data_IF_035935761710
#
_entry.id   IF_035935761710
#
_cell.length_a   1.000
_cell.length_b   1.000
_cell.length_c   1.000
_cell.angle_alpha   90.00
_cell.angle_beta   90.00
_cell.angle_gamma   90.00
#
_symmetry.space_group_name_H-M   'P 1'
#
loop_
_entity.id
_entity.type
_entity.pdbx_description
1 polymer ?
#
# COMPACT_ATOMS: atom_id res chain seq x y z
N UNK A 1 20.03 -16.59 51.79
CA UNK A 1 18.41 -16.91 51.34
C UNK A 1 18.02 -16.47 49.89
N UNK A 2 18.71 -16.75 49.02
CA UNK A 2 18.39 -16.42 47.35
C UNK A 2 17.50 -17.23 46.80
N UNK A 3 16.10 -17.58 46.36
CA UNK A 3 15.72 -18.61 45.74
C UNK A 3 15.45 -18.17 44.55
N UNK A 4 15.81 -18.45 43.88
CA UNK A 4 15.91 -18.93 42.28
C UNK A 4 14.67 -19.05 41.71
N UNK A 5 14.00 -17.60 41.05
CA UNK A 5 12.62 -18.14 40.08
C UNK A 5 13.34 -18.33 38.87
N UNK A 6 13.78 -19.39 38.74
CA UNK A 6 13.88 -19.70 37.28
C UNK A 6 12.74 -20.26 36.85
N UNK A 7 12.02 -19.59 36.04
CA UNK A 7 11.41 -19.50 34.80
C UNK A 7 11.31 -20.96 33.99
N UNK A 8 11.10 -21.54 33.78
CA UNK A 8 11.13 -22.58 32.90
C UNK A 8 11.11 -21.94 31.90
N UNK A 9 11.89 -21.73 30.58
CA UNK A 9 12.42 -21.43 29.39
C UNK A 9 11.05 -22.75 28.74
N UNK A 10 9.58 -22.84 28.67
CA UNK A 10 8.75 -23.56 27.84
C UNK A 10 9.31 -23.40 26.72
N UNK A 11 9.84 -24.88 25.79
CA UNK A 11 10.51 -24.51 24.26
C UNK A 11 9.42 -24.40 22.98
N UNK A 12 8.76 -23.61 23.12
CA UNK A 12 7.84 -23.31 22.58
C UNK A 12 8.23 -21.60 21.80
N UNK A 13 9.38 -21.45 21.75
CA UNK A 13 9.96 -19.78 21.03
C UNK A 13 10.81 -20.62 19.44
N UNK A 14 10.31 -21.64 19.28
CA UNK A 14 11.32 -21.84 17.93
C UNK A 14 11.32 -21.52 16.98
N UNK A 15 10.18 -20.55 16.69
CA UNK A 15 9.85 -19.75 15.53
C UNK A 15 9.58 -18.04 15.56
N UNK A 16 9.55 -17.10 16.11
CA UNK A 16 9.37 -16.08 16.08
C UNK A 16 10.30 -15.30 15.05
N UNK A 17 10.94 -15.74 14.00
CA UNK A 17 11.93 -15.26 13.26
C UNK A 17 10.75 -15.11 11.84
N UNK A 18 11.10 -14.51 10.69
CA UNK A 18 10.79 -14.14 9.22
C UNK A 18 10.75 -15.52 9.13
N UNK A 19 9.40 -15.85 8.72
CA UNK A 19 8.52 -17.82 7.69
C UNK A 19 8.42 -18.27 9.00
N UNK A 20 8.40 -17.74 10.13
CA UNK A 20 7.60 -18.25 11.64
C UNK A 20 6.14 -18.85 11.20
N UNK A 21 5.81 -19.72 11.94
CA UNK A 21 4.33 -19.91 11.99
C UNK A 21 3.25 -18.92 12.15
N UNK A 22 3.50 -18.07 12.55
CA UNK A 22 3.10 -16.68 13.08
C UNK A 22 2.62 -15.65 11.72
N UNK A 23 3.70 -15.56 11.23
CA UNK A 23 4.47 -15.10 9.97
C UNK A 23 3.17 -15.77 8.62
N UNK A 24 3.94 -16.86 8.51
CA UNK A 24 3.03 -17.92 7.31
C UNK A 24 1.52 -17.41 7.73
N UNK A 25 1.26 -17.42 8.88
CA UNK A 25 -0.57 -17.53 9.27
C UNK A 25 -1.04 -16.09 8.66
N UNK A 26 -0.30 -14.94 9.31
CA UNK A 26 -0.64 -13.96 9.09
C UNK A 26 -0.38 -13.38 7.04
N UNK A 27 0.75 -13.96 6.92
CA UNK A 27 0.34 -13.44 5.53
C UNK A 27 -0.90 -14.50 4.58
N UNK A 28 -0.34 -16.06 5.09
CA UNK A 28 -1.99 -17.01 4.73
C UNK A 28 -3.44 -16.15 4.68
N UNK A 29 -3.63 -15.45 5.69
CA UNK A 29 -4.68 -14.94 6.09
C UNK A 29 -5.31 -13.58 5.51
N UNK A 30 -3.70 -12.69 5.57
CA UNK A 30 -4.07 -11.61 4.36
C UNK A 30 -4.31 -12.39 2.99
N UNK A 31 -3.91 -13.32 2.39
CA UNK A 31 -4.55 -13.20 1.02
C UNK A 31 -6.05 -14.30 1.05
N UNK A 32 -6.36 -15.15 1.95
CA UNK A 32 -7.52 -15.27 1.68
C UNK A 32 -8.46 -13.98 1.74
N UNK A 33 -8.50 -12.95 2.91
CA UNK A 33 -9.00 -11.97 2.76
C UNK A 33 -8.99 -10.90 1.88
N UNK A 34 -7.93 -11.18 0.88
CA UNK A 34 -7.43 -10.42 -0.27
C UNK A 34 -8.32 -10.75 -1.11
N UNK A 35 -8.18 -12.50 -1.32
CA UNK A 35 -9.39 -13.11 -2.34
C UNK A 35 -10.77 -12.65 -1.99
N UNK A 36 -11.19 -12.68 -0.83
CA UNK A 36 -13.04 -12.31 -0.63
C UNK A 36 -12.65 -11.45 -0.52
N UNK A 37 -11.93 -10.21 -0.58
CA UNK A 37 -12.31 -8.64 -0.61
C UNK A 37 -12.63 -8.26 -2.49
N UNK A 38 -11.54 -8.80 -2.62
CA UNK A 38 -11.80 -8.68 -4.68
C UNK A 38 -12.95 -9.45 -5.23
N UNK A 39 -13.34 -10.71 -5.05
CA UNK A 39 -14.15 -11.21 -4.74
C UNK A 39 -15.58 -10.53 -4.64
N UNK A 40 -15.76 -10.22 -3.37
CA UNK A 40 -17.21 -9.32 -2.80
C UNK A 40 -17.50 -8.04 -3.43
N UNK A 41 -16.24 -7.58 -4.03
CA UNK A 41 -16.28 -5.69 -4.45
C UNK A 41 -16.35 -6.39 -5.74
N UNK A 42 -16.10 -7.21 -6.82
CA UNK A 42 -16.68 -7.22 -8.20
C UNK A 42 -18.46 -7.88 -8.37
N UNK A 43 -18.49 -8.54 -6.85
CA UNK A 43 -20.19 -8.71 -6.63
C UNK A 43 -21.12 -7.16 -7.09
N UNK A 44 -20.58 -6.34 -6.05
CA UNK A 44 -21.13 -5.41 -5.91
C UNK A 44 -20.93 -4.13 -6.87
N UNK A 45 -20.12 -4.30 -7.52
CA UNK A 45 -19.38 -3.08 -8.49
C UNK A 45 -20.56 -1.89 -9.26
N UNK A 46 -20.24 -1.27 -9.12
CA UNK A 46 -21.11 -0.08 -9.72
C UNK A 46 -22.23 0.32 -8.80
N UNK A 47 -22.08 -0.39 -8.13
CA UNK A 47 -23.45 0.06 -7.12
C UNK A 47 -23.17 1.03 -5.70
N UNK A 48 -24.56 1.16 -5.12
CA UNK A 48 -24.37 2.11 -4.09
C UNK A 48 -23.83 1.56 -2.98
N UNK A 49 -24.12 -0.11 -2.59
CA UNK A 49 -23.75 -0.74 -1.87
C UNK A 49 -21.82 -0.93 -1.99
N UNK A 50 -21.39 -1.29 -2.82
CA UNK A 50 -19.87 -0.50 -3.57
C UNK A 50 -19.18 0.62 -2.79
N UNK A 51 -19.99 1.68 -2.88
CA UNK A 51 -19.18 3.29 -2.72
C UNK A 51 -19.53 3.16 -1.25
N UNK A 52 -20.54 2.53 -0.48
CA UNK A 52 -20.61 2.74 0.88
C UNK A 52 -19.56 1.96 1.50
N UNK A 53 -20.00 0.50 0.97
CA UNK A 53 -18.45 -0.09 1.65
C UNK A 53 -17.09 0.22 1.63
N UNK A 54 -16.56 0.87 1.08
CA UNK A 54 -15.58 1.66 0.22
C UNK A 54 -15.33 2.76 1.01
N UNK A 55 -16.50 3.77 1.75
CA UNK A 55 -16.51 4.67 2.58
C UNK A 55 -16.53 4.52 3.60
N UNK A 56 -17.25 3.56 3.96
CA UNK A 56 -16.96 2.80 5.85
C UNK A 56 -15.69 2.29 5.79
N UNK A 57 -14.67 1.56 5.04
CA UNK A 57 -13.47 1.15 5.04
C UNK A 57 -12.78 2.48 5.31
N UNK A 58 -12.76 3.30 4.27
CA UNK A 58 -12.23 4.36 4.52
C UNK A 58 -12.14 5.49 5.68
N UNK A 59 -13.56 5.40 6.22
CA UNK A 59 -13.36 6.76 7.16
C UNK A 59 -13.12 5.38 8.59
N UNK A 60 -13.26 4.08 8.30
CA UNK A 60 -12.31 3.16 9.57
C UNK A 60 -11.01 3.56 9.46
N UNK A 61 -10.60 3.52 8.29
CA UNK A 61 -8.43 3.42 8.20
C UNK A 61 -8.35 4.53 8.32
N UNK A 62 -8.81 5.65 8.31
CA UNK A 62 -8.60 6.74 8.72
C UNK A 62 -8.72 7.43 10.22
N UNK A 63 -9.27 6.59 11.20
CA UNK A 63 -9.83 7.22 12.44
C UNK A 63 -9.25 5.93 13.34
N UNK A 64 -9.15 4.80 12.47
CA UNK A 64 -7.42 3.53 12.71
C UNK A 64 -6.10 4.43 12.99
N UNK A 65 -6.41 4.93 11.56
CA UNK A 65 -4.59 5.95 11.33
C UNK A 65 -4.55 6.34 12.08
N UNK A 66 -5.57 8.02 12.32
CA UNK A 66 -5.26 8.80 13.71
C UNK A 66 -4.67 8.89 14.75
N UNK A 67 -6.22 7.04 15.15
CA UNK A 67 -5.42 6.77 16.50
C UNK A 67 -4.38 6.32 16.85
N UNK A 68 -4.25 5.48 15.80
CA UNK A 68 -2.08 4.62 16.27
C UNK A 68 -1.23 5.77 16.20
N UNK A 69 -1.57 6.81 15.07
CA UNK A 69 -0.79 8.13 15.62
C UNK A 69 -0.70 9.19 16.47
N UNK A 70 -1.84 9.20 16.96
CA UNK A 70 -1.94 10.06 18.44
C UNK A 70 -1.45 8.66 19.80
N UNK A 71 -1.93 7.54 19.71
CA UNK A 71 -1.33 6.75 20.37
C UNK A 71 0.22 6.51 20.86
N UNK A 72 0.99 6.34 19.72
CA UNK A 72 2.07 6.34 19.51
C UNK A 72 3.17 7.68 19.57
N UNK A 73 2.33 8.89 19.41
CA UNK A 73 3.03 10.32 20.30
C UNK A 73 2.28 10.84 21.53
N UNK A 74 1.88 9.54 22.09
CA UNK A 74 1.69 10.17 23.43
C UNK A 74 3.48 10.27 24.72
N UNK A 75 3.21 11.26 25.00
CA UNK A 75 4.56 11.07 26.11
C UNK A 75 5.48 10.13 26.61
N UNK A 76 4.39 9.09 26.84
CA UNK A 76 4.67 7.74 27.83
C UNK A 76 5.49 6.72 26.69
N UNK A 77 5.15 6.64 25.37
CA UNK A 77 5.47 6.23 24.20
C UNK A 77 6.35 7.09 23.24
N UNK A 78 6.73 8.09 23.59
CA UNK A 78 7.21 8.95 22.64
C UNK A 78 8.72 8.63 22.05
N UNK A 79 8.76 7.96 20.84
CA UNK A 79 10.07 7.58 20.66
C UNK A 79 10.08 8.36 19.01
N UNK A 80 11.82 9.32 19.63
CA UNK A 80 11.77 10.08 17.73
C UNK A 80 12.04 9.64 16.57
N UNK A 81 12.24 8.44 16.55
CA UNK A 81 12.83 7.40 15.79
C UNK A 81 11.76 6.85 15.01
N UNK A 82 10.83 6.36 16.06
CA UNK A 82 9.83 5.41 15.65
C UNK A 82 8.32 6.44 15.85
N UNK A 83 7.63 7.11 16.37
CA UNK A 83 6.54 7.80 16.32
C UNK A 83 5.90 9.43 15.45
N UNK A 84 7.06 9.59 14.83
CA UNK A 84 6.57 10.42 14.02
C UNK A 84 6.22 9.82 12.76
N UNK A 85 5.45 9.51 12.12
CA UNK A 85 4.48 8.89 11.36
C UNK A 85 4.92 9.39 9.65
N UNK A 86 6.14 8.90 9.58
CA UNK A 86 6.99 9.66 8.41
C UNK A 86 7.23 8.47 7.33
N UNK A 87 7.29 7.14 8.23
CA UNK A 87 7.75 6.05 7.23
C UNK A 87 6.18 6.49 6.21
N UNK A 88 6.91 5.64 4.63
CA UNK A 88 6.28 5.17 3.51
C UNK A 88 4.89 4.61 4.10
N UNK A 89 4.55 3.81 4.68
CA UNK A 89 3.61 3.19 5.36
C UNK A 89 2.73 4.13 6.17
N UNK A 90 3.13 4.84 7.18
CA UNK A 90 2.71 5.86 7.73
C UNK A 90 1.50 7.03 6.66
N UNK A 91 2.28 7.80 5.46
CA UNK A 91 1.95 8.59 4.81
C UNK A 91 0.59 7.45 4.11
N UNK A 92 0.66 6.54 3.71
CA UNK A 92 0.06 5.50 2.77
C UNK A 92 -1.02 5.00 3.31
N UNK A 93 -1.22 4.97 4.61
CA UNK A 93 -2.94 4.59 5.37
C UNK A 93 -3.44 5.83 5.01
N UNK A 94 -3.26 7.02 5.32
CA UNK A 94 -3.79 8.58 4.96
C UNK A 94 -4.40 8.80 3.88
N UNK A 95 -3.37 8.32 2.43
CA UNK A 95 -3.97 8.41 0.92
C UNK A 95 -4.38 7.08 1.01
N UNK A 96 -4.80 6.28 1.38
CA UNK A 96 -5.43 4.55 1.17
C UNK A 96 -6.69 5.14 1.93
N UNK A 97 -7.00 5.73 2.67
CA UNK A 97 -8.17 6.55 3.01
C UNK A 97 -8.60 7.17 2.42
N UNK A 98 -8.10 8.46 1.77
CA UNK A 98 -8.37 9.57 0.96
C UNK A 98 -8.88 8.54 -0.50
N UNK A 99 -8.58 7.42 -0.74
CA UNK A 99 -8.47 6.72 -1.89
C UNK A 99 -9.93 5.63 -1.86
N UNK A 100 -10.06 5.38 -0.81
CA UNK A 100 -11.30 4.66 -0.34
C UNK A 100 -12.71 6.06 -1.12
N UNK A 101 -12.37 6.76 0.40
CA UNK A 101 -13.48 7.87 0.74
C UNK A 101 -14.31 8.75 -0.83
N UNK A 102 -13.00 9.13 -1.31
CA UNK A 102 -12.63 9.71 -2.84
C UNK A 102 -12.76 9.14 -4.49
N UNK A 103 -12.07 7.93 -4.01
CA UNK A 103 -11.90 7.29 -5.61
C UNK A 103 -10.60 8.53 -6.75
N UNK A 104 -10.35 9.26 -6.38
CA UNK A 104 -9.51 9.93 -6.71
C UNK A 104 -8.07 9.57 -7.13
N UNK A 105 -8.37 9.41 -8.82
CA UNK A 105 -6.92 9.05 -9.61
C UNK A 105 -5.42 8.97 -8.94
N UNK A 106 -5.47 9.90 -8.66
CA UNK A 106 -4.22 10.21 -8.03
C UNK A 106 -3.62 9.47 -6.60
N UNK A 107 -4.21 9.18 -5.46
CA UNK A 107 -4.68 8.56 -4.97
C UNK A 107 -4.73 7.03 -4.71
N UNK A 108 -5.72 6.51 -5.56
CA UNK A 108 -5.56 5.16 -6.05
C UNK A 108 -4.44 4.88 -6.95
N UNK A 109 -3.83 5.65 -7.83
CA UNK A 109 -2.30 5.65 -8.69
C UNK A 109 -1.42 4.99 -6.88
N UNK A 110 -0.98 6.42 -5.98
CA UNK A 110 -0.18 6.09 -5.35
C UNK A 110 -0.20 4.78 -4.18
N UNK A 111 -1.83 4.20 -4.15
CA UNK A 111 -2.30 2.88 -3.07
C UNK A 111 -1.59 1.89 -3.59
N UNK A 112 -2.25 1.77 -5.35
CA UNK A 112 -1.53 0.70 -6.51
C UNK A 112 0.21 0.67 -6.33
N UNK A 113 0.85 1.39 -6.29
CA UNK A 113 2.57 1.08 -6.48
C UNK A 113 2.70 1.13 -4.78
N UNK A 114 2.81 1.73 -3.92
CA UNK A 114 3.53 2.31 -2.65
C UNK A 114 2.71 0.92 -1.89
N UNK A 115 1.24 0.56 -2.15
CA UNK A 115 0.43 -1.22 -1.08
C UNK A 115 0.51 -2.38 -1.62
N UNK A 116 1.27 -1.98 -3.07
CA UNK A 116 1.62 -3.64 -3.55
C UNK A 116 2.55 -3.32 -3.84
N UNK A 117 4.14 -2.87 -3.24
CA UNK A 117 5.31 -2.95 -3.55
C UNK A 117 5.78 -2.61 -2.14
N UNK A 118 5.83 -1.43 -1.36
CA UNK A 118 6.69 -0.73 -0.38
C UNK A 118 5.78 -1.40 1.48
N UNK A 119 4.52 -0.78 1.25
CA UNK A 119 3.62 -1.91 2.13
C UNK A 119 3.93 -3.46 2.23
N UNK A 120 3.53 -3.71 1.02
CA UNK A 120 4.03 -5.45 0.78
C UNK A 120 5.51 -5.92 1.75
N UNK A 121 6.62 -5.28 1.35
CA UNK A 121 7.42 -5.31 1.96
C UNK A 121 7.66 -5.46 3.54
N UNK A 122 7.18 -4.23 3.69
CA UNK A 122 7.14 -4.41 5.09
C UNK A 122 6.45 -5.78 6.02
N UNK A 123 5.37 -6.27 5.12
CA UNK A 123 4.55 -7.30 5.25
C UNK A 123 5.73 -8.80 5.53
N UNK A 124 6.00 -8.58 4.20
CA UNK A 124 7.04 -9.84 4.09
C UNK A 124 8.06 -10.02 4.86
N UNK A 125 8.97 -8.68 4.98
CA UNK A 125 10.37 -8.60 5.83
C UNK A 125 9.96 -7.80 7.19
N UNK A 126 9.10 -7.68 8.07
CA UNK A 126 9.01 -7.48 9.31
C UNK A 126 10.15 -7.53 10.25
N UNK A 127 9.76 -6.51 10.74
CA UNK A 127 10.94 -6.22 12.02
C UNK A 127 10.83 -7.59 13.04
N UNK A 128 11.58 -7.90 13.23
CA UNK A 128 10.90 -9.80 14.31
C UNK A 128 10.18 -9.41 15.56
N UNK A 129 10.29 -8.05 16.51
CA UNK A 129 9.47 -7.47 17.71
C UNK A 129 7.60 -7.24 17.14
N UNK A 130 7.37 -7.78 15.58
CA UNK A 130 6.47 -7.67 15.11
C UNK A 130 6.13 -8.71 14.91
N UNK A 131 6.63 -9.72 15.54
CA UNK A 131 6.16 -11.35 15.21
C UNK A 131 6.33 -11.75 16.78
N UNK A 132 6.99 -11.43 17.43
CA UNK A 132 7.22 -12.22 19.08
C UNK A 132 6.17 -12.05 19.88
N UNK A 133 5.06 -11.34 20.11
CA UNK A 133 3.97 -11.19 20.92
C UNK A 133 2.53 -10.46 20.22
N UNK A 134 1.58 -11.04 21.08
CA UNK A 134 0.19 -9.98 20.52
C UNK A 134 0.44 -9.07 21.42
N UNK A 135 1.07 -7.80 21.13
CA UNK A 135 1.03 -6.80 21.72
C UNK A 135 0.30 -5.94 21.23
N UNK A 136 -0.34 -4.56 21.30
CA UNK A 136 -0.90 -4.18 21.12
C UNK A 136 -0.31 -3.07 19.85
N UNK A 137 0.90 -3.18 19.53
CA UNK A 137 1.89 -2.24 18.86
C UNK A 137 1.99 -3.31 17.30
N UNK A 138 1.96 -4.82 17.57
CA UNK A 138 1.84 -6.18 16.44
C UNK A 138 0.78 -6.54 16.05
N UNK A 139 -0.39 -6.18 16.43
CA UNK A 139 -2.25 -6.04 16.38
C UNK A 139 -2.21 -5.03 15.17
N UNK A 140 -1.66 -3.58 15.55
CA UNK A 140 -2.12 -2.49 15.54
C UNK A 140 -1.04 -2.44 13.34
N UNK A 141 -0.12 -3.08 14.30
CA UNK A 141 1.32 -2.81 12.65
C UNK A 141 0.32 -4.00 11.43
N UNK A 142 0.26 -4.74 12.01
CA UNK A 142 -0.69 -5.99 10.89
C UNK A 142 -1.68 -5.84 10.40
N UNK A 143 -2.81 -5.16 11.51
CA UNK A 143 -4.11 -5.08 10.48
C UNK A 143 -4.00 -3.57 9.81
N UNK A 144 -2.95 -3.10 10.26
CA UNK A 144 -3.48 -1.64 9.37
C UNK A 144 -2.79 -1.84 7.83
N UNK A 145 -1.36 -2.48 7.89
CA UNK A 145 -0.85 -3.09 6.72
C UNK A 145 -1.65 -4.07 5.79
N UNK A 146 -2.24 -4.83 6.30
CA UNK A 146 -3.50 -5.74 6.05
C UNK A 146 -4.61 -4.74 5.31
N UNK A 147 -4.95 -3.64 5.83
CA UNK A 147 -6.44 -3.01 5.06
C UNK A 147 -5.33 -2.28 4.07
N UNK A 148 -4.57 -1.69 4.37
CA UNK A 148 -3.65 -1.13 3.10
C UNK A 148 -3.76 -1.85 2.13
N UNK A 149 -3.35 -3.18 2.11
CA UNK A 149 -3.06 -4.03 1.26
C UNK A 149 -4.54 -4.61 0.65
N UNK A 150 -5.56 -4.51 1.31
CA UNK A 150 -6.71 -5.39 1.00
C UNK A 150 -7.22 -4.24 -0.12
N UNK A 151 -7.11 -2.70 0.32
CA UNK A 151 -7.66 -1.63 -0.09
C UNK A 151 -6.91 -0.95 -1.78
N UNK A 152 -5.75 -2.04 -1.35
CA UNK A 152 -5.11 -1.43 -2.91
C UNK A 152 -5.87 -3.44 -3.66
N UNK A 153 -5.91 -4.05 -3.28
CA UNK A 153 -6.62 -5.49 -4.10
C UNK A 153 -7.69 -5.44 -4.59
N UNK A 154 -8.71 -4.39 -3.50
CA UNK A 154 -10.33 -4.18 -3.69
C UNK A 154 -10.15 -3.33 -4.60
N UNK A 155 -9.56 -1.83 -4.84
CA UNK A 155 -9.50 -0.70 -5.90
C UNK A 155 -9.18 -1.33 -7.02
N UNK A 156 -8.52 -2.12 -7.36
CA UNK A 156 -8.10 -2.70 -8.55
C UNK A 156 -8.20 -3.21 -9.57
N UNK A 157 -8.59 -4.33 -8.11
CA UNK A 157 -9.20 -5.73 -9.00
C UNK A 157 -10.98 -6.37 -8.05
N UNK A 158 -11.21 -5.73 -7.68
CA UNK A 158 -12.24 -5.21 -7.01
C UNK A 158 -13.65 -4.18 -8.07
N UNK A 159 -13.16 -3.09 -7.76
CA UNK A 159 -13.98 -2.21 -8.26
C UNK A 159 -13.18 -1.85 -9.81
N UNK A 160 -11.80 -2.36 -10.23
CA UNK A 160 -11.54 -2.35 -11.47
C UNK A 160 -10.98 -0.96 -11.60
N UNK A 161 -10.20 -0.05 -10.88
CA UNK A 161 -9.70 0.97 -11.40
C UNK A 161 -8.51 0.12 -11.86
N UNK A 162 -8.18 1.28 -13.11
CA UNK A 162 -6.92 1.30 -13.54
C UNK A 162 -6.10 2.30 -13.50
N UNK A 163 -4.02 1.44 -13.22
CA UNK A 163 -3.24 2.66 -13.61
C UNK A 163 -2.77 2.99 -14.55
N UNK A 164 -2.25 3.83 -15.47
CA UNK A 164 -1.66 3.85 -16.08
C UNK A 164 0.04 4.96 -16.36
N UNK A 165 0.32 5.61 -17.77
CA UNK A 165 2.10 5.89 -17.15
C UNK A 165 2.13 7.28 -16.02
N UNK A 166 0.66 7.68 -16.43
CA UNK A 166 0.88 9.38 -15.81
C UNK A 166 0.76 8.73 -14.24
N UNK A 167 -0.18 7.97 -13.98
CA UNK A 167 -0.15 7.06 -12.44
C UNK A 167 1.40 6.82 -12.25
N UNK A 168 1.78 6.29 -12.73
CA UNK A 168 3.15 5.92 -12.81
C UNK A 168 4.23 7.43 -12.07
N UNK A 169 4.35 8.10 -13.41
CA UNK A 169 4.98 8.82 -13.07
C UNK A 169 4.75 10.03 -12.07
N UNK A 170 3.35 10.10 -11.22
CA UNK A 170 2.48 10.83 -10.22
C UNK A 170 3.53 9.87 -8.82
N UNK A 171 3.14 8.33 -8.55
CA UNK A 171 3.22 7.67 -7.40
C UNK A 171 4.69 7.91 -7.76
N UNK A 172 5.71 7.50 -8.72
CA UNK A 172 6.93 7.73 -8.22
C UNK A 172 7.57 9.05 -7.84
N UNK A 173 7.07 9.94 -8.71
CA UNK A 173 7.67 11.38 -8.60
C UNK A 173 7.49 11.68 -6.70
N UNK A 174 6.16 11.54 -6.11
CA UNK A 174 5.83 11.39 -5.20
C UNK A 174 6.80 10.67 -3.96
N UNK A 175 7.06 9.83 -4.23
CA UNK A 175 8.07 8.25 -3.57
C UNK A 175 9.04 9.37 -3.30
N UNK A 176 9.96 9.93 -4.86
CA UNK A 176 11.24 10.31 -4.92
C UNK A 176 11.55 11.69 -3.82
N UNK A 177 9.95 12.44 -3.93
CA UNK A 177 9.80 13.72 -3.41
C UNK A 177 9.59 13.38 -1.97
N UNK A 178 8.94 12.01 -1.26
CA UNK A 178 9.16 12.05 0.24
C UNK A 178 10.52 11.56 0.58
N UNK A 179 11.60 10.58 -0.42
CA UNK A 179 12.36 10.56 0.15
C UNK A 179 13.84 11.95 0.14
N UNK A 180 13.06 12.70 -0.78
CA UNK A 180 14.01 14.15 -0.58
C UNK A 180 14.07 15.01 0.77
N UNK A 181 12.66 14.81 1.14
CA UNK A 181 12.02 14.97 2.73
C UNK A 181 12.40 14.11 3.38
N UNK A 182 12.96 12.77 3.50
CA UNK A 182 13.34 12.64 4.97
C UNK A 182 14.76 12.32 4.34
N UNK A 183 15.49 12.76 3.61
CA UNK A 183 16.90 12.65 3.77
C UNK A 183 17.37 13.69 4.89
N UNK A 184 16.90 15.02 4.64
CA UNK A 184 17.25 16.07 6.01
C UNK A 184 16.67 15.95 7.14
N UNK A 185 15.71 15.44 6.91
CA UNK A 185 14.58 15.58 8.23
C UNK A 185 15.14 14.33 9.20
N UNK A 186 15.69 13.34 8.42
CA UNK A 186 16.51 11.63 9.23
C UNK A 186 17.62 12.41 9.45
N UNK A 187 18.76 13.31 9.07
CA UNK A 187 19.77 14.00 9.33
C UNK A 187 19.76 14.96 10.30
N UNK A 188 18.41 15.91 10.26
CA UNK A 188 18.90 16.82 11.29
C UNK A 188 18.35 15.99 12.92
N UNK A 189 17.47 15.02 12.62
CA UNK A 189 16.79 14.35 13.92
C UNK A 189 17.49 13.19 14.56
N UNK A 190 18.53 12.70 13.72
CA UNK A 190 19.46 11.61 13.85
C UNK A 190 18.03 10.19 14.21
N UNK A 191 17.45 10.51 13.10
CA UNK A 191 16.80 9.31 12.41
C UNK A 191 16.47 8.98 11.19
N UNK A 192 15.77 7.43 11.12
CA UNK A 192 16.14 7.08 9.45
C UNK A 192 14.97 6.22 8.97
N UNK A 193 13.66 7.18 9.17
CA UNK A 193 12.71 7.05 8.41
C UNK A 193 12.59 6.74 7.13
N UNK A 194 11.93 6.22 6.58
CA UNK A 194 11.98 5.31 5.15
C UNK A 194 13.35 4.72 4.57
N UNK A 195 14.35 4.47 5.42
CA UNK A 195 15.65 3.53 5.57
C UNK A 195 16.12 4.49 4.39
N UNK A 196 16.14 5.46 4.30
CA UNK A 196 16.80 6.51 3.46
C UNK A 196 18.25 7.20 3.42
N UNK A 197 18.60 7.23 4.83
CA UNK A 197 19.93 7.75 5.19
C UNK A 197 20.97 5.92 5.74
N UNK A 198 20.37 5.13 6.20
CA UNK A 198 21.16 3.92 6.41
C UNK A 198 19.97 2.56 6.31
N UNK A 199 19.95 1.14 6.04
CA UNK A 199 19.48 -0.11 5.66
C UNK A 199 18.61 -0.34 7.58
N UNK A 200 17.73 -0.79 7.15
CA UNK A 200 16.97 -1.06 8.41
C UNK A 200 18.03 -1.78 9.52
N UNK A 201 17.84 -1.83 10.84
CA UNK A 201 18.16 -2.91 11.61
C UNK A 201 18.17 -4.28 11.39
N UNK A 202 18.77 -5.12 11.24
CA UNK A 202 18.77 -6.36 10.94
C UNK A 202 19.19 -6.97 9.31
N UNK A 203 18.43 -8.24 9.08
CA UNK A 203 19.03 -8.81 7.58
C UNK A 203 18.34 -8.29 6.66
N UNK A 204 17.91 -7.82 5.41
CA UNK A 204 17.12 -6.98 4.66
C UNK A 204 17.86 -7.16 3.63
N UNK A 205 16.62 -7.21 2.19
CA UNK A 205 17.36 -7.09 0.99
C UNK A 205 18.48 -5.70 0.70
N UNK A 206 18.20 -4.70 0.95
CA UNK A 206 18.52 -3.70 1.49
C UNK A 206 20.26 -3.98 1.03
N UNK A 207 20.30 -4.92 2.15
CA UNK A 207 21.97 -5.16 2.56
C UNK A 207 23.01 -5.59 1.28
N UNK A 208 22.21 -6.39 0.60
CA UNK A 208 22.96 -7.05 -0.79
C UNK A 208 22.81 -5.54 -1.53
N UNK A 209 22.48 -4.00 -1.26
CA UNK A 209 22.97 -3.37 -2.38
C UNK A 209 24.33 -2.15 -2.54
N UNK A 210 24.50 -2.57 -1.42
CA UNK A 210 26.07 -1.66 -1.57
C UNK A 210 26.02 -0.61 -0.18
N UNK A 211 27.23 -0.17 0.11
CA UNK A 211 26.81 1.14 1.20
C UNK A 211 26.23 2.62 1.06
N UNK A 212 25.79 3.34 1.60
CA UNK A 212 25.19 4.04 1.60
C UNK A 212 26.14 5.22 0.54
N UNK A 213 25.59 5.70 -0.25
CA UNK A 213 24.23 6.41 -0.64
C UNK A 213 23.62 5.18 -2.13
N UNK A 214 25.20 4.21 -2.38
CA UNK A 214 24.93 3.70 -3.40
C UNK A 214 23.48 2.81 -3.31
N UNK A 215 23.39 1.80 -2.20
CA UNK A 215 22.07 1.07 -2.37
C UNK A 215 20.04 2.05 -2.82
N UNK A 216 20.68 3.33 -2.05
CA UNK A 216 19.39 4.22 -2.00
C UNK A 216 19.15 4.54 -3.94
N UNK A 217 20.28 4.84 -4.73
CA UNK A 217 20.72 4.62 -6.04
C UNK A 217 19.62 3.79 -6.69
N UNK A 218 20.16 2.16 -6.15
CA UNK A 218 19.60 1.11 -6.59
C UNK A 218 18.24 0.84 -6.21
N UNK A 219 18.22 1.06 -4.78
CA UNK A 219 16.39 1.42 -4.95
C UNK A 219 15.70 2.30 -5.82
N UNK A 220 15.80 3.39 -5.92
CA UNK A 220 15.05 4.34 -7.16
C UNK A 220 15.28 3.65 -8.60
N UNK A 221 16.61 2.88 -9.39
CA UNK A 221 16.42 2.40 -10.00
C UNK A 221 15.42 1.02 -10.26
N UNK A 222 15.30 0.16 -8.89
CA UNK A 222 14.88 -1.41 -9.14
C UNK A 222 13.08 -0.39 -8.90
N UNK A 223 12.71 -0.10 -7.82
CA UNK A 223 11.22 0.75 -7.90
C UNK A 223 11.16 1.28 -9.20
N UNK A 224 11.66 1.99 -9.76
CA UNK A 224 11.08 2.21 -10.75
C UNK A 224 10.76 1.71 -11.99
N UNK A 225 11.59 0.38 -11.94
CA UNK A 225 11.52 -0.52 -12.98
C UNK A 225 10.31 -1.64 -13.15
N UNK A 226 10.56 -2.05 -11.71
CA UNK A 226 9.29 -2.74 -11.07
C UNK A 226 7.84 -2.22 -11.39
N UNK A 227 7.80 -0.99 -11.41
CA UNK A 227 6.42 -0.44 -11.34
C UNK A 227 6.49 -0.25 -12.71
N UNK A 228 7.15 0.61 -13.75
CA UNK A 228 7.24 0.37 -14.87
C UNK A 228 6.20 -1.47 -15.50
N UNK A 229 7.45 -2.20 -14.97
CA UNK A 229 6.44 -3.58 -15.42
C UNK A 229 5.21 -3.88 -15.16
N UNK A 230 5.09 -3.36 -13.75
CA UNK A 230 3.19 -3.37 -13.26
C UNK A 230 2.75 -2.28 -13.99
N UNK A 231 3.03 -1.04 -15.00
CA UNK A 231 2.22 -0.62 -15.57
C UNK A 231 1.60 -0.94 -17.07
N UNK A 232 2.52 -1.64 -17.57
CA UNK A 232 3.01 -2.20 -18.65
C UNK A 232 1.60 -3.00 -19.48
N UNK A 233 1.19 -3.81 -18.45
CA UNK A 233 -0.15 -4.51 -18.57
C UNK A 233 -1.24 -3.94 -19.13
N UNK A 234 -1.56 -2.69 -18.19
CA UNK A 234 -2.54 -1.84 -17.87
C UNK A 234 -3.15 -1.16 -19.37
N UNK A 235 -1.37 -0.97 -20.06
CA UNK A 235 -1.78 0.25 -20.89
C UNK A 235 -1.66 -0.68 -22.01
N UNK A 236 -0.94 -1.54 -22.48
CA UNK A 236 -1.10 -2.56 -23.29
C UNK A 236 -2.41 -3.02 -23.61
N UNK A 237 -2.84 -3.62 -23.00
CA UNK A 237 -4.66 -4.13 -22.73
C UNK A 237 -5.60 -3.45 -23.12
N UNK A 238 -5.46 -2.03 -22.99
CA UNK A 238 -6.05 -0.61 -23.06
C UNK A 238 -6.66 -0.86 -24.87
N UNK A 239 -5.49 -1.28 -25.66
CA UNK A 239 -5.59 -0.34 -27.07
C UNK A 239 -6.75 -1.52 -27.88
N UNK A 240 -7.07 -2.23 -27.46
CA UNK A 240 -7.52 -3.92 -27.99
C UNK A 240 -9.35 -3.55 -28.34
N UNK A 241 -9.88 -1.87 -27.51
CA UNK A 241 -11.45 -2.05 -27.29
C UNK A 241 -11.97 -0.62 -28.57
N UNK A 242 -11.43 -0.69 -29.46
CA UNK A 242 -12.26 0.92 -30.66
C UNK A 242 -13.26 0.03 -30.87
N UNK A 243 -14.89 0.01 -31.28
CA UNK A 243 -15.72 -0.40 -32.00
C UNK A 243 -15.97 0.75 -33.03
N UNK A 244 -15.01 1.99 -33.16
CA UNK A 244 -15.56 2.43 -34.47
C UNK A 244 -14.78 1.97 -35.40
N UNK A 245 -15.80 0.99 -36.71
CA UNK A 245 -15.42 0.66 -37.77
C UNK A 245 -16.48 0.55 -38.46
N UNK A 246 -17.16 1.86 -38.33
CA UNK A 246 -19.11 1.96 -39.28
C UNK A 246 -19.40 3.02 -39.15
N UNK A 247 -18.57 4.28 -39.31
CA UNK A 247 -19.64 5.46 -40.05
C UNK A 247 -18.63 6.46 -41.20
N UNK A 248 -18.65 5.91 -42.10
CA UNK A 248 -18.65 6.57 -42.95
C UNK A 248 -19.28 6.56 -44.15
N UNK A 249 -20.33 7.55 -44.84
CA UNK A 249 -21.17 6.98 -45.73
C UNK A 249 -22.80 7.35 -45.79
N UNK A 250 -23.17 8.21 -44.93
CA UNK A 250 -24.35 8.96 -45.23
C UNK A 250 -24.24 10.28 -46.07
N UNK A 251 -24.14 10.87 -46.74
CA UNK A 251 -24.31 12.26 -47.41
C UNK A 251 -25.71 12.89 -47.10
N UNK A 252 -26.06 13.53 -46.59
CA UNK A 252 -27.22 14.44 -46.93
C UNK A 252 -27.72 15.24 -47.59
N UNK A 253 -28.79 14.87 -48.37
CA UNK A 253 -30.03 15.68 -49.28
C UNK A 253 -31.12 15.37 -49.47
N UNK A 254 -32.28 15.32 -49.69
CA UNK A 254 -33.40 15.74 -50.56
C UNK A 254 -34.43 15.95 -49.66
N UNK A 255 -34.98 17.43 -49.43
CA UNK A 255 -36.20 17.80 -49.52
C UNK A 255 -37.41 16.89 -50.06
N UNK A 256 -38.51 16.28 -49.99
CA UNK A 256 -39.96 15.93 -50.25
C UNK A 256 -41.02 16.56 -50.21
N UNK A 257 -41.83 17.27 -50.71
CA UNK A 257 -42.59 18.03 -50.27
C UNK A 257 -43.67 17.65 -49.60
N UNK A 258 -44.66 18.48 -49.16
CA UNK A 258 -45.88 18.14 -48.52
C UNK A 258 -47.05 17.31 -49.79
N UNK A 259 -48.14 17.19 -48.47
CA UNK A 259 -49.28 16.41 -49.56
C UNK A 259 -50.20 17.18 -49.92
N UNK A 260 -50.57 17.33 -50.96
CA UNK A 260 -51.96 18.10 -51.42
C UNK A 260 -52.22 17.44 -52.93
N UNK A 261 -54.10 17.56 -52.94
CA UNK A 261 -54.94 16.63 -53.72
C UNK A 261 -54.88 15.46 -53.86
#
# INVERSE_FOLDING_TARGET
MGSAFAVAHTGWVESSGPFGGIHLFLLGLTAVLGVAVVWGLRRIRGTRAETLTLQLAGWTLLGASIFYSVWYNLPERFILAESLPLHYSDLLRYITAIALITRRWWAVAIVYFWGLTLNLQAMLTPHHTMLDHASVVTVLYWALHMAVLLAALGLLWGSGHRVDWRGFTLAYGAALAWAAVLLPVNSALGTNYGFVNEPPPGTSLIDLLGPWPIYVFWLVILVGTVWALMTWPWVRGGRSRNPDGGREGRTPSQTQKTPGA
#
